data_IF_103022067122
#
_entry.id   IF_103022067122
#
_cell.length_a   1.000
_cell.length_b   1.000
_cell.length_c   1.000
_cell.angle_alpha   90.00
_cell.angle_beta   90.00
_cell.angle_gamma   90.00
#
_symmetry.space_group_name_H-M   'P 1'
#
loop_
_entity.id
_entity.type
_entity.pdbx_description
1 polymer ?
#
# COMPACT_ATOMS: atom_id res chain seq x y z
N UNK A 1 25.73 40.79 -6.87
CA UNK A 1 25.30 39.92 -7.14
C UNK A 1 25.03 38.72 -7.75
N UNK A 2 26.54 37.87 -7.67
CA UNK A 2 26.10 36.40 -8.32
C UNK A 2 25.75 35.96 -6.87
N UNK A 3 26.83 36.53 -5.52
CA UNK A 3 26.45 35.86 -4.37
C UNK A 3 25.22 35.44 -3.36
N UNK A 4 24.42 36.51 -4.16
CA UNK A 4 22.74 37.15 -3.59
C UNK A 4 22.17 35.60 -4.54
N UNK A 5 22.26 35.60 -5.62
CA UNK A 5 22.14 34.79 -6.48
C UNK A 5 21.92 33.35 -6.20
N UNK A 6 23.39 32.76 -5.87
CA UNK A 6 23.34 31.29 -4.89
C UNK A 6 22.79 31.36 -3.56
N UNK A 7 22.77 32.80 -2.96
CA UNK A 7 21.98 32.16 -1.75
C UNK A 7 20.36 32.01 -2.12
N UNK A 8 20.16 32.65 -3.11
CA UNK A 8 18.27 32.19 -3.44
C UNK A 8 18.78 31.18 -3.70
N UNK A 9 19.48 30.79 -4.83
CA UNK A 9 18.93 29.13 -5.46
C UNK A 9 19.05 27.98 -4.33
N UNK A 10 20.18 28.17 -3.24
CA UNK A 10 20.11 27.35 -1.96
C UNK A 10 19.22 27.38 -1.22
N UNK A 11 18.48 28.57 -0.88
CA UNK A 11 17.01 28.83 0.20
C UNK A 11 15.79 27.92 -0.75
N UNK A 12 15.40 27.82 -1.80
CA UNK A 12 14.71 27.42 -2.67
C UNK A 12 14.78 25.91 -2.48
N UNK A 13 16.63 25.39 -2.70
CA UNK A 13 16.23 24.05 -2.69
C UNK A 13 15.83 23.80 -1.17
N UNK A 14 15.84 24.00 -0.17
CA UNK A 14 16.38 23.89 1.33
C UNK A 14 14.36 23.90 1.31
N UNK A 15 13.93 24.88 0.53
CA UNK A 15 12.49 24.77 0.92
C UNK A 15 11.79 24.05 0.60
N UNK A 16 12.51 23.37 -0.84
CA UNK A 16 11.76 22.33 -1.37
C UNK A 16 11.77 20.96 -0.71
N UNK A 17 13.19 20.65 -0.25
CA UNK A 17 13.60 19.72 0.27
C UNK A 17 12.88 19.36 1.89
N UNK A 18 12.13 20.64 2.27
CA UNK A 18 11.31 20.54 3.65
C UNK A 18 10.44 20.29 3.30
N UNK A 19 9.53 19.88 2.05
CA UNK A 19 8.34 19.31 1.56
C UNK A 19 8.47 17.77 1.45
N UNK A 20 9.33 16.97 1.32
CA UNK A 20 9.67 15.85 0.63
C UNK A 20 9.33 14.49 1.96
N UNK A 21 9.02 15.24 3.10
CA UNK A 21 9.25 14.24 4.43
C UNK A 21 8.01 13.26 3.85
N UNK A 22 8.14 11.96 4.12
CA UNK A 22 7.49 10.65 3.66
C UNK A 22 6.19 10.64 4.72
N UNK A 23 5.28 11.10 3.68
CA UNK A 23 4.04 10.85 4.20
C UNK A 23 3.58 9.02 4.35
N UNK A 24 3.78 9.01 5.73
CA UNK A 24 3.23 7.67 5.97
C UNK A 24 2.17 7.45 5.64
N UNK A 25 2.32 6.14 4.47
CA UNK A 25 0.78 5.69 4.21
C UNK A 25 0.24 4.56 5.14
N UNK A 26 -1.21 4.90 5.66
CA UNK A 26 -1.69 3.78 6.19
C UNK A 26 -2.49 2.65 5.60
N UNK A 27 -1.36 1.49 5.86
CA UNK A 27 -2.10 0.47 5.33
C UNK A 27 -3.29 -0.35 6.12
N UNK A 28 -4.04 -1.26 5.21
CA UNK A 28 -4.88 -2.01 5.49
C UNK A 28 -4.47 -3.46 5.37
N UNK A 29 -4.77 -4.36 5.69
CA UNK A 29 -4.13 -5.64 5.75
C UNK A 29 -5.46 -6.87 6.00
N UNK A 30 -4.88 -7.58 4.90
CA UNK A 30 -5.79 -9.08 4.90
C UNK A 30 -4.89 -10.12 5.20
N UNK A 31 -5.07 -10.82 6.21
CA UNK A 31 -3.94 -11.53 6.90
C UNK A 31 -4.86 -13.35 7.37
N UNK A 32 -4.23 -14.66 7.80
CA UNK A 32 -5.03 -15.39 8.26
C UNK A 32 -5.91 -15.13 9.79
N UNK A 33 -5.79 -13.99 9.75
CA UNK A 33 -7.18 -14.12 10.71
C UNK A 33 -8.53 -13.29 10.21
N UNK A 34 -8.04 -12.71 9.00
CA UNK A 34 -9.12 -12.48 8.17
C UNK A 34 -9.95 -13.94 7.14
N UNK A 35 -9.04 -14.86 7.50
CA UNK A 35 -9.06 -16.08 6.51
C UNK A 35 -8.86 -16.44 5.48
N UNK A 36 -7.61 -15.18 5.20
CA UNK A 36 -6.62 -16.11 4.02
C UNK A 36 -6.05 -17.32 4.11
N UNK A 37 -5.98 -18.18 3.51
CA UNK A 37 -5.29 -19.39 3.36
C UNK A 37 -4.10 -19.61 3.97
N UNK A 38 -3.13 -18.72 3.52
CA UNK A 38 -1.93 -18.36 3.85
C UNK A 38 -0.81 -17.36 4.05
N UNK A 39 -0.04 -16.72 4.62
CA UNK A 39 0.54 -15.92 4.95
C UNK A 39 1.54 -15.43 2.97
N UNK A 40 2.24 -16.40 2.67
CA UNK A 40 2.78 -15.89 1.42
C UNK A 40 1.93 -15.99 0.24
N UNK A 41 1.72 -14.43 -0.33
CA UNK A 41 1.20 -14.46 -1.30
C UNK A 41 1.70 -13.80 -2.26
N UNK A 42 1.50 -15.18 -3.63
CA UNK A 42 2.40 -15.05 -4.56
C UNK A 42 2.35 -14.15 -5.80
N UNK A 43 0.38 -13.98 -6.16
CA UNK A 43 -0.06 -13.36 -6.52
C UNK A 43 -1.43 -12.58 -6.32
N UNK A 44 -1.96 -11.63 -7.36
CA UNK A 44 -3.16 -10.92 -7.35
C UNK A 44 -3.48 -10.84 -8.51
N UNK A 45 -4.98 -10.49 -8.44
CA UNK A 45 -5.64 -10.36 -9.63
C UNK A 45 -7.06 -9.90 -9.49
N UNK A 46 -7.48 -8.46 -10.47
CA UNK A 46 -8.70 -8.53 -10.36
C UNK A 46 -9.31 -8.47 -11.50
N UNK A 47 -10.80 -9.02 -11.08
CA UNK A 47 -11.69 -9.36 -12.37
C UNK A 47 -12.41 -8.43 -12.72
N UNK A 48 -12.98 -8.80 -13.63
CA UNK A 48 -14.10 -8.02 -14.13
C UNK A 48 -15.16 -7.25 -13.40
N UNK A 49 -15.45 -8.18 -12.43
CA UNK A 49 -16.73 -7.36 -11.28
C UNK A 49 -15.84 -6.64 -10.29
N UNK A 50 -14.45 -6.56 -10.75
CA UNK A 50 -13.91 -5.97 -9.22
C UNK A 50 -13.13 -6.93 -8.27
N UNK A 51 -13.75 -8.04 -8.07
CA UNK A 51 -13.06 -9.36 -6.72
C UNK A 51 -12.00 -9.49 -6.99
N UNK A 52 -11.27 -9.34 -5.57
CA UNK A 52 -9.99 -9.82 -5.66
C UNK A 52 -9.46 -11.11 -5.35
N UNK A 53 -8.51 -11.80 -6.52
CA UNK A 53 -8.30 -12.95 -6.63
C UNK A 53 -6.81 -13.14 -5.72
N UNK A 54 -6.45 -14.08 -4.74
CA UNK A 54 -4.96 -13.91 -3.99
C UNK A 54 -5.03 -15.51 -4.13
N UNK A 55 -3.48 -15.48 -4.99
CA UNK A 55 -2.53 -16.87 -5.35
C UNK A 55 -1.70 -17.12 -4.10
N UNK A 56 -1.52 -18.25 -3.30
CA UNK A 56 -1.15 -18.51 -2.60
C UNK A 56 -0.38 -19.99 -2.50
N UNK A 57 0.60 -20.34 -1.62
CA UNK A 57 0.91 -21.83 -1.43
C UNK A 57 -0.14 -22.68 -0.82
N UNK A 58 -1.44 -22.08 -0.64
CA UNK A 58 -2.30 -23.17 0.21
C UNK A 58 -3.99 -22.84 -0.43
N UNK A 59 -3.53 -22.64 -1.51
CA UNK A 59 -4.84 -22.07 -3.00
C UNK A 59 -5.63 -20.96 -2.95
N UNK A 60 -6.16 -20.99 -4.08
CA UNK A 60 -7.05 -19.66 -4.39
C UNK A 60 -7.79 -19.15 -3.61
N UNK A 61 -7.56 -17.63 -3.07
CA UNK A 61 -9.02 -17.06 -2.44
C UNK A 61 -9.44 -15.97 -2.94
N UNK A 62 -10.77 -16.23 -2.99
CA UNK A 62 -11.68 -14.90 -3.43
C UNK A 62 -12.24 -13.88 -2.41
N UNK A 63 -11.86 -12.74 -2.48
CA UNK A 63 -12.12 -11.29 -1.93
C UNK A 63 -13.19 -10.67 -2.13
N UNK A 64 -14.19 -10.36 -1.65
CA UNK A 64 -15.62 -9.26 -2.41
C UNK A 64 -15.56 -8.16 -1.43
N UNK A 65 -13.99 -8.36 -0.75
CA UNK A 65 -14.58 -6.78 0.43
C UNK A 65 -15.15 -6.60 1.43
N UNK A 66 -15.57 -8.35 1.85
CA UNK A 66 -15.86 -8.90 3.08
C UNK A 66 -15.48 -9.62 3.89
N UNK A 67 -15.48 -11.03 3.04
CA UNK A 67 -15.49 -12.39 3.40
C UNK A 67 -14.33 -13.13 2.08
N UNK A 68 -13.47 -13.92 2.72
CA UNK A 68 -12.43 -14.66 1.81
C UNK A 68 -12.65 -16.19 2.23
N UNK A 69 -12.98 -16.28 0.59
CA UNK A 69 -13.34 -17.53 -0.03
C UNK A 69 -12.14 -18.69 -0.61
N UNK A 70 -11.91 -19.88 0.21
CA UNK A 70 -10.96 -20.35 -0.64
C UNK A 70 -10.97 -21.58 -1.30
N UNK A 71 -10.37 -21.80 -2.51
CA UNK A 71 -10.66 -23.15 -3.12
C UNK A 71 -8.99 -23.57 -3.28
N UNK A 72 -9.45 -24.92 -2.98
CA UNK A 72 -8.29 -25.95 -2.68
C UNK A 72 -8.41 -27.07 -3.44
N UNK A 73 -7.03 -28.30 -3.55
CA UNK A 73 -7.20 -29.36 -3.96
C UNK A 73 -8.40 -30.34 -3.04
N UNK A 74 -9.20 -30.86 -3.75
CA UNK A 74 -10.28 -31.85 -2.91
C UNK A 74 -9.97 -33.47 -3.97
N UNK A 75 -9.82 -34.37 -3.44
CA UNK A 75 -9.17 -35.66 -4.02
C UNK A 75 -10.45 -36.46 -4.22
N UNK A 76 -11.63 -36.15 -4.49
CA UNK A 76 -12.91 -36.09 -4.89
C UNK A 76 -13.55 -35.35 -6.19
N UNK A 77 -12.97 -34.33 -5.85
CA UNK A 77 -14.15 -33.41 -7.18
C UNK A 77 -12.98 -33.33 -7.95
N UNK A 78 -13.25 -33.71 -9.03
CA UNK A 78 -12.59 -33.79 -10.81
C UNK A 78 -12.38 -32.08 -10.86
N UNK A 79 -13.22 -31.63 -10.68
CA UNK A 79 -13.61 -30.25 -10.66
C UNK A 79 -12.93 -28.61 -9.90
N UNK A 80 -12.71 -29.24 -8.69
CA UNK A 80 -11.30 -28.61 -7.55
C UNK A 80 -9.90 -28.48 -8.61
N UNK A 81 -9.55 -27.52 -7.39
CA UNK A 81 -8.05 -27.16 -7.96
C UNK A 81 -6.89 -28.34 -7.97
N UNK A 82 -6.45 -28.62 -8.50
CA UNK A 82 -5.27 -29.50 -9.15
C UNK A 82 -3.92 -30.20 -8.13
N UNK A 83 -3.63 -28.70 -7.52
CA UNK A 83 -2.48 -28.10 -7.08
C UNK A 83 -2.98 -27.14 -6.45
N UNK A 84 -2.35 -27.12 -4.76
CA UNK A 84 -2.40 -25.96 -3.74
C UNK A 84 -1.94 -24.70 -4.37
N UNK A 85 -0.62 -25.09 -4.77
CA UNK A 85 0.43 -24.09 -5.11
C UNK A 85 0.01 -23.40 -6.62
N UNK A 86 -0.88 -21.92 -6.37
CA UNK A 86 -0.98 -21.02 -7.22
C UNK A 86 0.55 -19.56 -7.29
N UNK A 87 1.13 -19.71 -8.28
CA UNK A 87 2.56 -19.06 -8.44
C UNK A 87 2.29 -17.78 -9.32
N UNK A 88 1.09 -17.58 -10.38
CA UNK A 88 0.69 -16.75 -10.84
C UNK A 88 -0.87 -16.38 -11.52
N UNK A 89 -1.10 -15.32 -11.76
CA UNK A 89 -2.85 -15.39 -12.64
C UNK A 89 -2.90 -14.58 -13.56
N UNK A 90 -3.53 -14.81 -14.50
CA UNK A 90 -4.27 -13.86 -15.79
C UNK A 90 -5.27 -14.33 -15.64
N UNK A 91 -6.05 -13.04 -16.28
CA UNK A 91 -7.74 -13.28 -16.92
C UNK A 91 -8.06 -13.04 -17.86
N UNK A 92 -9.14 -13.22 -18.87
CA UNK A 92 -9.37 -12.83 -19.85
C UNK A 92 -10.40 -11.32 -19.69
N UNK A 93 -10.46 -11.36 -18.32
CA UNK A 93 -11.51 -10.19 -18.02
C UNK A 93 -13.28 -10.78 -18.73
N UNK A 94 -13.41 -12.09 -19.08
CA UNK A 94 -15.00 -12.43 -19.89
C UNK A 94 -15.15 -14.16 -18.80
N UNK A 95 -15.19 -14.29 -17.86
CA UNK A 95 -15.28 -15.42 -16.46
C UNK A 95 -14.57 -16.13 -16.57
N UNK A 96 -13.00 -16.08 -17.18
CA UNK A 96 -12.00 -16.61 -16.74
C UNK A 96 -11.24 -16.45 -16.45
N UNK A 97 -10.36 -17.50 -15.54
CA UNK A 97 -9.11 -17.03 -14.83
C UNK A 97 -8.33 -17.82 -14.72
N UNK A 98 -6.60 -17.69 -15.15
CA UNK A 98 -6.05 -18.99 -15.68
C UNK A 98 -4.64 -18.90 -14.65
N UNK A 99 -4.67 -20.06 -13.89
CA UNK A 99 -3.59 -20.07 -12.80
C UNK A 99 -2.32 -20.86 -13.65
N UNK A 100 -1.01 -20.38 -13.05
CA UNK A 100 0.06 -21.14 -12.95
C UNK A 100 0.13 -21.89 -11.45
N UNK A 101 0.26 -23.14 -11.80
CA UNK A 101 0.69 -23.68 -10.46
C UNK A 101 1.93 -24.57 -10.63
N UNK A 102 2.50 -24.96 -9.30
CA UNK A 102 3.99 -25.81 -9.44
C UNK A 102 3.86 -27.04 -10.40
N UNK A 103 2.57 -27.36 -10.54
CA UNK A 103 2.37 -28.68 -11.29
C UNK A 103 1.61 -28.62 -13.08
N UNK A 104 1.82 -27.53 -13.14
CA UNK A 104 0.66 -26.82 -14.45
C UNK A 104 0.01 -25.37 -14.30
N UNK A 105 -1.05 -25.62 -15.93
CA UNK A 105 -1.75 -24.59 -15.76
C UNK A 105 -3.43 -24.88 -15.55
N UNK A 106 -4.20 -24.45 -14.85
CA UNK A 106 -5.69 -24.51 -15.15
C UNK A 106 -6.47 -23.56 -15.38
N UNK A 107 -7.54 -23.36 -15.36
CA UNK A 107 -8.64 -22.54 -16.10
C UNK A 107 -9.60 -22.10 -15.26
N UNK A 108 -9.74 -21.41 -14.35
CA UNK A 108 -11.58 -20.73 -13.44
C UNK A 108 -12.47 -20.87 -14.04
N UNK A 109 -13.06 -21.04 -14.34
CA UNK A 109 -14.57 -20.15 -14.86
C UNK A 109 -15.55 -19.89 -13.64
N UNK A 110 -15.78 -18.08 -13.14
CA UNK A 110 -16.49 -17.62 -12.95
C UNK A 110 -17.70 -17.88 -12.58
N UNK A 111 -18.23 -18.61 -13.71
CA UNK A 111 -19.72 -19.02 -13.99
C UNK A 111 -20.07 -19.89 -12.95
N UNK A 112 -19.35 -21.05 -13.34
CA UNK A 112 -19.71 -22.24 -12.89
C UNK A 112 -18.90 -22.62 -11.88
N UNK A 113 -18.22 -21.75 -11.01
CA UNK A 113 -16.93 -22.17 -9.94
C UNK A 113 -16.48 -23.45 -10.10
N UNK A 114 -15.61 -23.62 -11.64
CA UNK A 114 -15.38 -24.68 -11.38
C UNK A 114 -13.71 -25.23 -12.24
N UNK A 115 -12.85 -25.35 -12.23
CA UNK A 115 -11.72 -25.85 -12.40
C UNK A 115 -11.54 -26.64 -13.58
N UNK A 116 -10.65 -26.60 -14.82
CA UNK A 116 -10.35 -27.49 -16.07
C UNK A 116 -8.61 -27.09 -15.47
N UNK A 117 -8.09 -28.37 -15.87
CA UNK A 117 -6.45 -28.40 -15.67
C UNK A 117 -6.30 -28.52 -17.67
N UNK A 118 -5.76 -27.45 -18.05
CA UNK A 118 -5.52 -27.19 -19.11
C UNK A 118 -4.15 -27.98 -19.88
N UNK A 119 -2.94 -27.77 -18.73
CA UNK A 119 -1.73 -28.55 -19.25
C UNK A 119 -1.23 -28.83 -17.54
N UNK A 120 -0.57 -30.32 -17.62
CA UNK A 120 0.24 -30.47 -16.31
C UNK A 120 2.12 -30.61 -16.94
N UNK A 121 2.31 -30.24 -16.05
CA UNK A 121 4.33 -30.58 -16.23
C UNK A 121 4.69 -28.92 -16.07
N UNK A 122 5.88 -29.44 -16.09
CA UNK A 122 6.96 -27.63 -15.79
C UNK A 122 6.64 -26.39 -16.87
N UNK A 123 6.15 -25.52 -16.24
CA UNK A 123 5.61 -23.71 -16.59
C UNK A 123 6.39 -22.78 -16.00
N UNK A 124 7.00 -21.76 -16.69
CA UNK A 124 7.38 -21.26 -15.35
C UNK A 124 6.56 -19.77 -16.17
N UNK A 125 5.83 -19.20 -17.03
CA UNK A 125 5.10 -17.96 -17.14
C UNK A 125 3.91 -17.92 -17.29
N UNK A 126 2.83 -17.33 -17.17
CA UNK A 126 1.68 -17.28 -17.67
C UNK A 126 1.53 -15.91 -18.30
N UNK A 127 1.02 -15.42 -19.15
CA UNK A 127 0.06 -13.99 -19.64
C UNK A 127 -1.06 -14.19 -20.91
N UNK A 128 -1.91 -13.46 -20.41
CA UNK A 128 -3.10 -13.09 -21.27
C UNK A 128 -3.35 -11.92 -21.66
N UNK A 129 -3.44 -11.57 -23.00
CA UNK A 129 -3.72 -10.67 -23.54
C UNK A 129 -5.31 -11.01 -24.43
N UNK A 130 -5.14 -10.77 -25.16
CA UNK A 130 -5.65 -11.49 -27.18
C UNK A 130 -5.96 -13.22 -26.66
N UNK A 131 -5.56 -13.93 -26.20
CA UNK A 131 -5.02 -15.25 -25.74
C UNK A 131 -4.22 -15.28 -24.75
N UNK A 132 -4.64 -16.38 -24.01
CA UNK A 132 -3.93 -17.23 -23.07
C UNK A 132 -2.63 -17.77 -24.09
N UNK A 133 -0.97 -17.24 -23.42
CA UNK A 133 0.27 -17.57 -23.65
C UNK A 133 0.75 -18.58 -22.40
N UNK A 134 2.17 -19.49 -22.41
CA UNK A 134 2.59 -19.86 -21.48
C UNK A 134 3.82 -20.12 -22.25
N UNK A 135 5.18 -19.47 -21.11
CA UNK A 135 6.30 -19.93 -21.36
C UNK A 135 6.88 -21.45 -20.68
N UNK A 136 7.49 -22.04 -21.30
CA UNK A 136 8.05 -23.34 -21.01
C UNK A 136 9.52 -23.16 -21.22
N UNK A 137 10.63 -23.38 -20.77
CA UNK A 137 11.88 -23.34 -20.93
C UNK A 137 11.91 -21.80 -21.91
N UNK A 138 12.53 -22.23 -22.94
CA UNK A 138 12.93 -20.85 -24.22
C UNK A 138 11.68 -20.85 -25.42
N UNK A 139 10.36 -21.74 -25.40
CA UNK A 139 9.50 -21.64 -26.05
C UNK A 139 8.23 -20.97 -25.31
N UNK A 140 7.76 -20.52 -26.29
CA UNK A 140 6.10 -19.81 -25.87
C UNK A 140 5.31 -20.34 -26.56
N UNK A 141 4.01 -20.58 -25.84
CA UNK A 141 2.90 -21.72 -26.72
C UNK A 141 1.78 -20.77 -26.42
N UNK A 142 0.79 -20.63 -27.44
CA UNK A 142 -0.02 -20.07 -27.56
C UNK A 142 -1.52 -21.21 -27.22
N UNK A 143 -2.61 -21.11 -26.35
CA UNK A 143 -3.49 -21.44 -26.12
C UNK A 143 -4.82 -21.80 -27.28
N UNK A 144 -5.05 -22.88 -28.16
CA UNK A 144 -5.61 -22.95 -28.89
C UNK A 144 -7.49 -23.15 -28.45
N UNK A 145 -8.30 -22.17 -27.99
CA UNK A 145 -9.70 -22.86 -27.51
C UNK A 145 -10.26 -23.68 -28.64
N UNK A 146 -10.31 -23.18 -29.94
CA UNK A 146 -11.23 -24.66 -30.25
C UNK A 146 -10.53 -26.16 -30.48
N UNK A 147 -9.09 -26.61 -29.93
CA UNK A 147 -8.60 -28.11 -30.17
C UNK A 147 -8.13 -28.33 -28.36
N UNK A 148 -8.19 -27.22 -28.12
CA UNK A 148 -7.87 -27.11 -26.04
C UNK A 148 -6.62 -27.47 -25.93
N UNK A 149 -5.55 -27.31 -27.07
CA UNK A 149 -4.45 -27.61 -26.77
C UNK A 149 -3.54 -26.18 -26.66
N UNK A 150 -1.84 -26.44 -26.24
CA UNK A 150 -0.87 -25.68 -26.40
C UNK A 150 -0.56 -25.48 -27.77
N UNK A 151 -0.31 -25.04 -28.81
CA UNK A 151 0.42 -24.93 -29.72
C UNK A 151 1.79 -24.03 -29.74
N UNK A 152 2.87 -24.54 -30.18
CA UNK A 152 3.93 -23.46 -30.57
C UNK A 152 3.79 -22.21 -31.24
N UNK A 153 4.10 -21.18 -30.25
CA UNK A 153 4.08 -20.20 -31.29
C UNK A 153 4.90 -19.36 -31.35
N UNK A 154 6.35 -19.59 -30.53
CA UNK A 154 7.93 -19.23 -30.79
C UNK A 154 8.54 -20.11 -30.40
N UNK A 155 10.10 -20.30 -30.40
CA UNK A 155 11.13 -20.43 -29.62
C UNK A 155 12.51 -19.30 -29.78
N UNK A 156 12.64 -18.64 -28.49
CA UNK A 156 14.09 -17.81 -28.12
C UNK A 156 15.22 -18.95 -28.70
N UNK A 157 16.25 -18.61 -29.28
CA UNK A 157 17.34 -19.13 -29.41
C UNK A 157 18.29 -18.89 -28.14
N UNK A 158 18.72 -20.47 -27.86
CA UNK A 158 19.75 -20.93 -26.83
C UNK A 158 18.67 -21.94 -25.89
N UNK A 159 19.30 -22.62 -25.39
CA UNK A 159 19.13 -24.06 -24.67
C UNK A 159 18.17 -23.87 -23.24
N UNK A 160 19.27 -23.01 -22.56
CA UNK A 160 19.24 -22.14 -21.27
C UNK A 160 18.45 -21.67 -21.17
N UNK A 161 17.49 -21.02 -21.66
CA UNK A 161 16.52 -19.83 -21.50
C UNK A 161 15.35 -20.51 -20.58
N UNK A 162 14.69 -19.53 -19.69
CA UNK A 162 13.78 -19.99 -18.85
C UNK A 162 13.35 -18.43 -19.18
N UNK A 163 11.81 -18.68 -19.85
CA UNK A 163 10.68 -17.06 -19.88
C UNK A 163 10.11 -17.30 -18.79
N UNK A 164 10.30 -16.27 -17.97
CA UNK A 164 9.97 -15.92 -16.50
C UNK A 164 8.56 -14.99 -16.92
N UNK A 165 8.40 -13.93 -17.43
CA UNK A 165 7.31 -12.81 -17.94
C UNK A 165 7.47 -12.72 -19.32
N UNK A 166 5.96 -11.88 -19.86
CA UNK A 166 5.86 -12.18 -21.21
C UNK A 166 4.88 -10.92 -21.16
N UNK A 167 5.31 -9.53 -21.67
CA UNK A 167 4.35 -8.55 -22.31
C UNK A 167 3.87 -8.30 -23.65
N UNK A 168 2.53 -8.09 -23.92
CA UNK A 168 1.95 -7.80 -25.78
C UNK A 168 1.55 -6.34 -25.70
N UNK A 169 2.20 -5.75 -26.35
CA UNK A 169 1.42 -3.87 -26.65
C UNK A 169 1.91 -4.32 -28.35
N UNK A 170 1.09 -3.26 -28.69
CA UNK A 170 0.90 -2.93 -30.48
C UNK A 170 1.87 -3.74 -31.25
N UNK A 171 1.23 -5.78 -31.55
CA UNK A 171 2.40 -6.44 -32.62
C UNK A 171 3.69 -6.37 -31.67
N UNK A 172 4.51 -6.27 -30.74
CA UNK A 172 5.63 -6.31 -29.94
C UNK A 172 5.24 -7.05 -28.68
N UNK A 173 5.98 -8.23 -28.54
CA UNK A 173 5.85 -8.93 -27.30
C UNK A 173 7.43 -8.85 -26.94
N UNK A 174 7.16 -8.37 -25.61
CA UNK A 174 8.62 -8.24 -24.92
C UNK A 174 8.42 -9.49 -24.14
N UNK A 175 9.98 -10.18 -23.46
CA UNK A 175 9.76 -11.87 -23.19
C UNK A 175 11.27 -11.51 -21.82
N UNK A 176 10.67 -12.07 -20.87
CA UNK A 176 11.66 -11.75 -19.85
C UNK A 176 12.37 -13.05 -19.83
N UNK A 177 13.66 -13.22 -19.41
CA UNK A 177 14.21 -14.11 -19.32
C UNK A 177 15.22 -14.73 -17.64
N UNK A 178 15.01 -15.24 -17.36
CA UNK A 178 15.89 -15.69 -15.64
C UNK A 178 17.27 -16.00 -16.41
N UNK A 179 18.49 -16.01 -17.37
CA UNK A 179 19.69 -15.71 -17.26
C UNK A 179 19.84 -14.86 -18.35
N UNK A 180 19.20 -14.34 -19.42
CA UNK A 180 19.74 -13.67 -20.81
C UNK A 180 19.18 -12.30 -21.03
N UNK A 181 18.51 -11.70 -20.00
CA UNK A 181 17.58 -10.47 -20.13
C UNK A 181 16.21 -10.37 -20.86
N UNK A 182 16.28 -9.67 -21.26
CA UNK A 182 14.55 -9.33 -21.84
C UNK A 182 14.90 -8.82 -23.69
N UNK A 183 14.31 -9.64 -24.63
CA UNK A 183 13.62 -9.35 -25.62
C UNK A 183 12.80 -9.14 -26.28
N UNK A 184 12.57 -8.23 -27.20
CA UNK A 184 11.46 -7.80 -28.09
C UNK A 184 11.24 -8.60 -29.33
N UNK A 185 10.41 -9.34 -30.00
CA UNK A 185 9.84 -10.18 -30.70
C UNK A 185 9.07 -9.00 -31.39
N UNK A 186 8.79 -8.87 -32.61
CA UNK A 186 8.23 -7.77 -33.49
C UNK A 186 6.90 -8.82 -34.47
N UNK A 187 6.41 -9.13 -33.81
CA UNK A 187 5.12 -10.16 -34.74
C UNK A 187 4.80 -10.69 -35.78
N UNK A 188 4.68 -9.31 -36.33
CA UNK A 188 3.95 -9.16 -38.16
C UNK A 188 5.11 -9.28 -38.84
N UNK A 189 6.49 -9.24 -38.08
CA UNK A 189 8.04 -9.88 -38.99
C UNK A 189 8.89 -11.46 -38.71
N UNK A 190 8.40 -11.57 -37.47
CA UNK A 190 9.06 -12.57 -36.46
C UNK A 190 10.23 -12.54 -36.54
N UNK A 191 10.51 -11.22 -36.23
CA UNK A 191 11.99 -10.85 -35.86
C UNK A 191 12.36 -10.27 -34.74
N UNK A 192 13.24 -11.22 -33.79
CA UNK A 192 13.86 -10.92 -32.66
C UNK A 192 15.02 -10.61 -32.17
N UNK A 193 15.00 -9.08 -31.71
CA UNK A 193 15.93 -8.21 -31.14
C UNK A 193 16.93 -8.98 -30.32
N UNK A 194 18.08 -8.52 -30.17
CA UNK A 194 19.14 -9.37 -29.21
C UNK A 194 18.83 -8.93 -27.79
N UNK A 195 19.17 -9.20 -26.99
CA UNK A 195 18.72 -8.76 -24.84
C UNK A 195 19.02 -7.48 -25.56
N UNK A 196 17.89 -6.65 -24.97
CA UNK A 196 18.13 -4.91 -24.83
C UNK A 196 18.98 -5.11 -23.37
N UNK A 197 18.46 -5.79 -22.62
CA UNK A 197 18.77 -5.87 -21.57
C UNK A 197 19.17 -6.95 -20.37
N UNK A 198 20.25 -7.24 -19.64
CA UNK A 198 20.88 -8.59 -19.20
C UNK A 198 20.15 -8.58 -18.00
N UNK A 199 20.75 -9.85 -17.59
CA UNK A 199 20.16 -10.50 -16.46
C UNK A 199 19.15 -11.06 -16.31
N UNK A 200 18.60 -11.19 -14.73
CA UNK A 200 17.53 -11.97 -14.57
C UNK A 200 15.94 -11.25 -14.53
N UNK A 201 15.16 -11.15 -15.41
CA UNK A 201 13.99 -10.71 -15.46
C UNK A 201 13.29 -11.12 -14.59
N UNK A 202 12.33 -10.12 -14.09
CA UNK A 202 11.18 -10.26 -12.74
C UNK A 202 9.89 -10.71 -13.36
N UNK A 203 9.70 -8.96 -13.94
CA UNK A 203 8.12 -8.53 -14.09
C UNK A 203 8.47 -7.39 -15.71
N UNK A 204 7.54 -7.08 -15.99
CA UNK A 204 7.71 -6.36 -17.29
C UNK A 204 5.95 -5.61 -17.08
N UNK A 205 5.96 -4.26 -17.27
CA UNK A 205 4.80 -3.39 -16.59
C UNK A 205 5.20 -2.26 -17.52
N UNK A 206 3.90 -2.23 -18.38
CA UNK A 206 4.00 -0.76 -18.94
C UNK A 206 2.81 0.10 -18.44
N UNK A 207 3.12 1.55 -18.16
CA UNK A 207 2.39 2.15 -17.87
C UNK A 207 1.72 3.17 -18.90
N UNK A 208 0.68 3.79 -18.52
CA UNK A 208 -0.60 4.84 -19.35
C UNK A 208 0.10 5.26 -20.21
N UNK A 209 1.50 5.94 -20.24
CA UNK A 209 2.39 6.42 -21.37
C UNK A 209 3.09 5.52 -22.53
N UNK A 210 2.44 4.48 -22.25
CA UNK A 210 3.65 3.46 -23.20
C UNK A 210 5.07 2.70 -22.48
N UNK A 211 5.72 3.70 -21.60
CA UNK A 211 6.62 3.53 -21.39
C UNK A 211 6.93 1.82 -20.64
N UNK A 212 8.14 1.51 -20.43
CA UNK A 212 8.23 -0.33 -19.90
C UNK A 212 8.87 0.04 -18.48
N UNK A 213 8.56 -0.59 -17.72
CA UNK A 213 9.14 -0.52 -16.58
C UNK A 213 9.28 -2.07 -16.04
N UNK A 214 10.72 -2.19 -16.04
CA UNK A 214 11.45 -4.01 -15.88
C UNK A 214 12.26 -3.96 -14.90
N UNK A 215 11.79 -5.04 -14.22
CA UNK A 215 12.03 -5.68 -13.04
C UNK A 215 13.27 -6.41 -13.29
N UNK A 216 14.10 -6.44 -12.27
CA UNK A 216 15.42 -7.89 -12.71
C UNK A 216 15.31 -7.94 -10.92
N UNK A 217 16.01 -9.46 -11.20
CA UNK A 217 16.57 -9.71 -9.75
C UNK A 217 18.13 -9.35 -9.00
N UNK A 218 18.76 -8.41 -9.98
CA UNK A 218 20.56 -7.66 -9.10
C UNK A 218 20.92 -6.64 -9.98
N UNK A 219 19.80 -6.00 -11.38
CA UNK A 219 19.88 -5.14 -11.88
C UNK A 219 19.24 -4.06 -11.45
N UNK A 220 18.62 -4.25 -10.64
CA UNK A 220 17.60 -2.80 -10.01
C UNK A 220 16.13 -2.82 -11.29
N UNK A 221 16.14 -1.39 -11.42
CA UNK A 221 14.69 -1.21 -12.47
C UNK A 221 15.36 -0.87 -13.43
N UNK A 222 14.23 -1.09 -14.57
CA UNK A 222 14.70 -0.09 -15.87
C UNK A 222 13.52 -0.09 -16.36
N UNK A 223 13.94 1.61 -17.23
CA UNK A 223 12.49 2.06 -17.26
C UNK A 223 13.34 2.38 -18.72
N UNK A 224 12.10 2.01 -19.96
CA UNK A 224 12.08 1.89 -21.21
C UNK A 224 11.49 2.95 -21.45
N UNK A 225 11.94 4.11 -22.27
CA UNK A 225 10.90 5.03 -22.67
C UNK A 225 10.54 5.14 -24.53
N UNK A 226 9.32 5.60 -24.35
CA UNK A 226 8.51 5.77 -25.65
C UNK A 226 10.05 5.65 -26.62
N UNK A 227 10.82 6.83 -27.00
CA UNK A 227 11.75 6.71 -27.92
C UNK A 227 12.92 5.81 -27.46
N UNK A 228 12.72 4.57 -26.83
CA UNK A 228 13.72 4.06 -26.58
C UNK A 228 15.10 4.17 -26.02
N UNK A 229 15.20 5.37 -24.82
CA UNK A 229 16.03 5.43 -24.14
C UNK A 229 15.86 4.44 -22.91
N UNK A 230 16.95 4.06 -22.36
CA UNK A 230 16.67 3.04 -21.17
C UNK A 230 17.56 4.01 -19.97
N UNK A 231 16.98 4.09 -18.99
CA UNK A 231 17.01 4.33 -17.73
C UNK A 231 17.08 3.40 -16.61
N UNK A 232 18.25 3.41 -16.04
CA UNK A 232 18.42 2.12 -14.65
C UNK A 232 18.79 2.98 -13.70
N UNK A 233 17.88 2.39 -12.53
CA UNK A 233 17.83 2.89 -10.88
C UNK A 233 18.02 1.56 -10.39
N UNK A 234 18.89 2.05 -9.75
CA UNK A 234 19.87 0.96 -8.57
C UNK A 234 19.61 1.35 -6.97
N UNK A 235 19.75 0.88 -6.29
CA UNK A 235 19.77 0.96 -5.05
C UNK A 235 21.36 1.46 -4.40
N UNK A 236 21.03 2.66 -3.98
CA UNK A 236 22.40 3.20 -3.24
C UNK A 236 22.28 3.30 -1.95
N UNK A 237 23.06 3.20 -0.79
CA UNK A 237 23.15 3.12 0.62
C UNK A 237 23.33 4.30 0.80
N UNK A 238 23.97 5.70 0.10
CA UNK A 238 24.30 6.88 0.21
C UNK A 238 23.52 7.78 -0.19
N UNK A 239 22.26 7.45 -0.54
CA UNK A 239 21.25 7.90 -1.54
C UNK A 239 19.69 7.82 -1.04
N UNK A 240 19.24 8.22 0.37
CA UNK A 240 17.97 8.07 0.69
C UNK A 240 16.69 7.84 -0.42
N UNK A 241 17.00 8.83 -1.48
CA UNK A 241 15.87 8.74 -2.75
C UNK A 241 16.40 7.78 -3.88
N UNK A 242 17.02 6.66 -3.53
CA UNK A 242 17.23 5.63 -4.60
C UNK A 242 15.98 4.80 -3.74
N UNK A 243 15.97 3.79 -5.01
CA UNK A 243 15.34 2.76 -4.72
C UNK A 243 15.52 1.63 -3.93
N UNK A 244 14.90 1.25 -2.63
CA UNK A 244 15.30 0.67 -1.33
C UNK A 244 15.87 -1.01 -2.16
N UNK A 245 15.90 -1.59 -2.84
CA UNK A 245 16.71 -2.79 -3.27
C UNK A 245 16.59 -2.94 -4.83
N UNK A 246 17.58 -3.62 -5.05
CA UNK A 246 17.87 -3.76 -6.45
C UNK A 246 16.73 -5.33 -6.95
N UNK A 247 16.54 -6.05 -6.38
CA UNK A 247 15.99 -7.12 -6.39
C UNK A 247 14.43 -6.91 -6.75
N UNK A 248 14.04 -5.94 -7.37
CA UNK A 248 12.58 -5.39 -7.89
C UNK A 248 11.67 -7.00 -8.67
N UNK A 249 10.54 -6.80 -8.06
CA UNK A 249 9.62 -7.65 -8.48
C UNK A 249 8.39 -7.86 -9.44
N UNK A 250 7.71 -6.13 -8.97
CA UNK A 250 6.54 -6.06 -9.46
C UNK A 250 6.82 -4.47 -9.68
N UNK A 251 5.74 -3.95 -10.22
CA UNK A 251 5.45 -2.48 -10.60
C UNK A 251 4.17 -2.60 -11.03
N UNK A 252 3.26 -0.74 -11.01
CA UNK A 252 1.91 -0.70 -10.95
C UNK A 252 2.15 0.88 -11.06
N UNK A 253 1.13 1.14 -11.82
CA UNK A 253 0.74 3.20 -11.45
C UNK A 253 -0.20 3.12 -11.05
N UNK A 254 -0.43 4.37 -10.32
CA UNK A 254 -1.58 4.44 -9.59
C UNK A 254 -2.53 5.39 -10.27
N UNK A 255 -3.48 5.86 -9.91
CA UNK A 255 -4.18 7.15 -10.43
C UNK A 255 -3.66 8.64 -11.06
N UNK A 256 -3.00 9.04 -10.20
CA UNK A 256 -2.13 10.23 -9.87
C UNK A 256 -1.19 10.00 -10.93
N UNK A 257 -0.95 9.04 -11.66
CA UNK A 257 0.13 8.72 -12.46
C UNK A 257 1.91 8.55 -12.18
N UNK A 258 2.04 7.82 -10.57
CA UNK A 258 2.93 7.63 -9.96
C UNK A 258 3.14 6.07 -10.42
N UNK A 259 5.02 5.58 -10.13
CA UNK A 259 4.77 3.94 -10.38
C UNK A 259 5.44 3.53 -9.08
N UNK A 260 4.45 2.78 -8.84
CA UNK A 260 4.62 1.94 -7.50
C UNK A 260 5.66 0.83 -8.05
N UNK A 261 6.50 0.27 -7.16
CA UNK A 261 7.56 -0.64 -7.19
C UNK A 261 8.00 -1.53 -5.74
N UNK A 262 7.41 -2.95 -5.76
CA UNK A 262 7.59 -3.97 -5.08
C UNK A 262 9.09 -4.73 -5.05
N UNK A 263 9.79 -4.43 -3.94
CA UNK A 263 11.27 -5.14 -4.04
C UNK A 263 11.13 -5.89 -2.77
N UNK A 264 12.50 -6.52 -2.90
CA UNK A 264 12.83 -7.74 -1.52
C UNK A 264 12.76 -6.52 -0.21
N UNK A 265 12.53 -5.48 -0.26
CA UNK A 265 13.03 -4.44 0.97
C UNK A 265 12.44 -3.39 0.58
N UNK A 266 10.61 -3.56 0.49
CA UNK A 266 10.30 -2.18 0.94
C UNK A 266 9.26 -2.10 -0.57
N UNK A 267 8.28 -1.09 -0.28
CA UNK A 267 7.53 -0.91 -1.65
C UNK A 267 8.18 0.59 -1.64
N UNK A 268 8.02 1.29 -3.09
CA UNK A 268 8.76 2.44 -3.82
C UNK A 268 7.50 3.19 -4.23
N UNK A 269 7.85 4.40 -4.21
CA UNK A 269 7.01 5.19 -5.13
C UNK A 269 8.12 5.91 -6.11
N UNK A 270 7.70 6.11 -7.14
CA UNK A 270 8.63 6.91 -8.27
C UNK A 270 8.24 8.05 -8.66
N UNK A 271 8.06 8.87 -7.95
CA UNK A 271 7.87 10.62 -8.74
C UNK A 271 8.07 10.78 -9.95
N UNK A 272 7.60 10.57 -11.25
CA UNK A 272 7.75 11.23 -12.48
C UNK A 272 7.92 12.21 -12.64
N UNK A 273 7.74 13.63 -11.58
CA UNK A 273 8.14 15.13 -11.74
C UNK A 273 9.49 15.46 -10.83
N UNK A 274 10.21 14.56 -10.36
CA UNK A 274 11.11 14.52 -9.39
C UNK A 274 12.37 13.59 -9.89
N UNK A 275 11.56 12.66 -10.15
CA UNK A 275 12.95 11.43 -10.66
C UNK A 275 13.03 10.95 -9.23
N UNK A 276 12.29 10.79 -8.38
CA UNK A 276 13.01 10.55 -6.78
C UNK A 276 12.23 9.55 -6.54
N UNK A 277 12.55 8.85 -5.64
CA UNK A 277 11.89 7.52 -4.67
C UNK A 277 11.79 7.79 -3.29
N UNK A 278 10.82 7.32 -3.05
CA UNK A 278 10.11 7.30 -1.78
C UNK A 278 9.79 5.97 -1.61
N UNK A 279 10.38 5.37 0.09
CA UNK A 279 10.52 4.08 0.47
C UNK A 279 9.65 4.02 1.26
N UNK A 280 9.43 2.67 1.60
CA UNK A 280 8.30 2.46 2.74
C UNK A 280 8.53 1.01 3.00
N UNK A 281 9.22 0.75 4.34
CA UNK A 281 9.90 -0.26 4.57
C UNK A 281 8.57 -0.91 6.33
N UNK A 282 8.78 -2.28 6.33
CA UNK A 282 7.91 -2.66 7.02
C UNK A 282 8.52 -2.15 9.27
N UNK A 283 8.22 -2.11 9.61
CA UNK A 283 8.40 -1.62 11.04
C UNK A 283 7.64 -2.32 12.03
N UNK A 284 8.37 -2.65 13.02
CA UNK A 284 7.52 -3.66 14.35
C UNK A 284 7.09 -2.43 15.35
N UNK A 285 6.91 -1.13 14.73
CA UNK A 285 7.09 0.28 15.39
C UNK A 285 5.53 0.55 15.09
N UNK A 286 4.94 0.10 13.83
CA UNK A 286 3.69 1.05 13.29
C UNK A 286 2.64 -0.53 13.04
N UNK A 287 1.88 -0.47 13.85
CA UNK A 287 0.78 -0.61 13.48
C UNK A 287 -0.18 -0.98 12.26
N UNK A 288 -0.08 0.03 11.36
CA UNK A 288 -0.60 0.56 10.18
C UNK A 288 -0.08 0.29 9.43
N UNK A 289 1.50 -0.28 9.59
CA UNK A 289 2.44 0.10 8.27
C UNK A 289 2.31 -1.01 7.79
N UNK A 290 3.38 -1.25 6.88
CA UNK A 290 3.77 -2.50 6.30
C UNK A 290 3.88 -3.87 6.84
N UNK A 291 2.90 -4.93 6.30
CA UNK A 291 3.29 -6.29 7.69
C UNK A 291 4.54 -6.67 6.63
N UNK A 292 5.12 -6.85 5.59
CA UNK A 292 6.50 -7.12 5.34
C UNK A 292 7.06 -6.33 3.91
N UNK A 293 8.48 -6.08 4.47
CA UNK A 293 9.06 -5.63 3.54
C UNK A 293 9.13 -6.35 1.72
N UNK A 294 9.09 -7.82 2.04
CA UNK A 294 9.31 -8.31 0.29
C UNK A 294 7.97 -7.93 -0.44
N UNK A 295 7.68 -7.67 -1.02
CA UNK A 295 6.36 -7.20 -1.45
C UNK A 295 6.68 -7.96 -3.26
N UNK A 296 5.72 -9.27 -3.03
CA UNK A 296 5.63 -9.72 -4.48
C UNK A 296 4.74 -9.82 -5.59
N UNK A 297 3.93 -9.15 -5.36
CA UNK A 297 3.17 -8.70 -6.36
C UNK A 297 2.10 -7.57 -6.40
N UNK A 298 2.00 -6.26 -7.51
CA UNK A 298 1.14 -5.12 -6.72
C UNK A 298 0.14 -5.16 -8.02
N UNK A 299 -1.53 -5.08 -7.51
CA UNK A 299 -2.51 -4.95 -8.44
C UNK A 299 -2.88 -3.50 -8.18
N UNK A 300 -4.11 -3.00 -9.00
CA UNK A 300 -4.69 -2.08 -8.90
C UNK A 300 -6.08 -2.15 -9.63
N UNK A 301 -6.62 -1.81 -8.34
CA UNK A 301 -8.16 -2.38 -8.10
C UNK A 301 -8.67 -0.75 -9.22
N UNK A 302 -10.49 -0.85 -9.78
CA UNK A 302 -10.91 0.11 -10.46
C UNK A 302 -11.39 1.23 -9.61
N UNK A 303 -11.01 1.41 -8.62
CA UNK A 303 -11.10 2.91 -7.72
C UNK A 303 -10.06 3.42 -7.66
N UNK A 304 -8.88 2.62 -7.53
CA UNK A 304 -7.49 3.31 -7.69
C UNK A 304 -6.81 2.80 -5.76
N UNK A 305 -7.47 1.92 -5.59
CA UNK A 305 -6.74 0.96 -4.74
C UNK A 305 -5.64 -0.06 -4.87
N UNK A 306 -4.87 0.40 -4.26
CA UNK A 306 -2.91 -0.27 -4.22
C UNK A 306 -3.36 -1.33 -3.54
N UNK A 307 -3.18 -3.07 -3.93
CA UNK A 307 -3.01 -4.34 -3.75
C UNK A 307 -1.72 -4.97 -3.61
N UNK A 308 -1.17 -5.37 -2.31
CA UNK A 308 0.27 -6.00 -1.86
C UNK A 308 0.14 -6.97 -2.26
N UNK A 309 1.08 -7.91 -2.77
CA UNK A 309 0.98 -9.25 -1.60
C UNK A 309 2.60 -9.25 -1.66
N UNK A 310 2.48 -9.92 -0.62
CA UNK A 310 3.80 -9.76 0.91
C UNK A 310 4.34 -11.20 1.02
N UNK A 311 5.61 -11.62 1.15
CA UNK A 311 6.38 -13.08 0.93
C UNK A 311 5.72 -13.48 2.68
N UNK A 312 5.40 -13.07 3.55
CA UNK A 312 5.09 -13.07 4.81
C UNK A 312 3.96 -12.84 5.87
N UNK A 313 3.65 -11.48 5.21
CA UNK A 313 2.81 -10.73 5.85
C UNK A 313 1.10 -10.64 5.04
N UNK A 314 0.53 -11.69 4.34
CA UNK A 314 -0.56 -11.56 4.14
C UNK A 314 -0.56 -10.46 2.31
N UNK A 315 -1.44 -9.83 2.49
CA UNK A 315 -2.00 -8.70 1.35
C UNK A 315 -2.19 -7.57 2.61
N UNK A 316 -1.56 -6.66 1.84
CA UNK A 316 -1.51 -5.02 2.35
C UNK A 316 -2.45 -4.08 1.28
N UNK A 317 -2.82 -3.32 1.53
CA UNK A 317 -3.91 -2.45 0.56
C UNK A 317 -4.17 -1.17 1.47
N UNK A 318 -3.68 -0.03 0.41
CA UNK A 318 -4.39 1.47 -0.06
C UNK A 318 -4.83 1.91 -0.90
N UNK A 319 -5.26 3.32 -0.59
CA UNK A 319 -5.16 4.18 -1.65
C UNK A 319 -4.43 5.23 -1.90
N UNK A 320 -3.80 5.31 -2.92
CA UNK A 320 -3.27 6.89 -2.91
C UNK A 320 -3.87 7.89 -2.85
N UNK A 321 -4.93 8.07 -3.28
CA UNK A 321 -6.15 9.60 -3.54
C UNK A 321 -6.47 10.08 -2.05
N UNK A 322 -6.61 8.91 -1.00
CA UNK A 322 -7.12 9.46 -0.14
C UNK A 322 -5.76 9.23 1.16
N UNK A 323 -4.81 9.17 0.48
CA UNK A 323 -3.70 9.51 1.48
C UNK A 323 -3.65 11.23 2.02
N UNK A 324 -4.34 11.82 1.49
CA UNK A 324 -4.60 13.57 1.47
C UNK A 324 -4.96 13.83 2.97
N UNK A 325 -5.83 12.78 3.48
CA UNK A 325 -6.62 12.85 4.91
C UNK A 325 -5.33 11.86 5.87
N UNK A 326 -4.91 12.93 6.97
CA UNK A 326 -3.79 12.75 8.05
C UNK A 326 -5.30 11.19 9.12
N UNK A 327 -4.77 10.20 9.26
CA UNK A 327 -5.28 9.52 10.24
C UNK A 327 -4.60 9.06 11.89
N UNK A 328 -5.25 9.39 12.71
CA UNK A 328 -5.43 9.76 13.75
C UNK A 328 -5.47 8.46 14.93
N UNK A 329 -4.83 7.14 14.84
CA UNK A 329 -5.38 6.11 15.38
C UNK A 329 -4.96 5.97 17.33
N UNK A 330 -6.05 4.97 17.67
CA UNK A 330 -5.55 4.78 19.10
C UNK A 330 -4.24 3.90 18.87
N UNK A 331 -3.72 4.21 19.91
CA UNK A 331 -2.20 3.45 20.21
C UNK A 331 -2.25 3.27 21.50
N UNK A 332 -1.99 1.87 22.39
CA UNK A 332 -1.55 1.49 23.61
C UNK A 332 -0.29 2.50 24.23
N UNK A 333 0.45 3.00 23.52
CA UNK A 333 1.65 4.09 23.23
C UNK A 333 1.60 5.25 23.38
N UNK A 334 1.51 6.20 24.42
CA UNK A 334 1.66 7.72 24.62
C UNK A 334 1.93 8.34 23.19
N UNK A 335 3.22 8.20 23.25
CA UNK A 335 3.53 9.01 21.48
C UNK A 335 3.14 8.68 20.39
N UNK A 336 2.81 7.34 20.02
CA UNK A 336 1.98 6.81 18.89
C UNK A 336 0.64 7.26 18.29
N UNK A 337 -0.06 7.50 19.10
CA UNK A 337 -1.55 7.86 18.91
C UNK A 337 -2.45 8.33 20.12
N UNK A 338 -4.06 8.09 19.99
CA UNK A 338 -4.93 8.79 20.52
C UNK A 338 -5.09 7.71 21.47
N UNK A 339 -5.24 7.63 23.28
CA UNK A 339 -5.62 7.61 24.33
C UNK A 339 -7.06 6.42 24.43
N UNK A 340 -8.05 6.71 23.32
CA UNK A 340 -8.59 5.95 23.17
C UNK A 340 -9.55 6.22 21.87
N UNK A 341 -10.22 4.91 21.41
CA UNK A 341 -10.75 5.30 20.04
C UNK A 341 -11.80 5.92 19.69
N UNK A 342 -12.62 6.43 20.71
CA UNK A 342 -13.70 7.30 20.97
C UNK A 342 -13.70 8.58 21.30
N UNK A 343 -13.64 9.35 19.89
CA UNK A 343 -13.24 10.61 19.42
C UNK A 343 -14.55 11.52 20.10
N UNK A 344 -14.07 12.48 20.64
CA UNK A 344 -15.55 13.66 20.94
C UNK A 344 -14.89 14.94 20.12
N UNK A 345 -14.78 16.18 20.84
CA UNK A 345 -14.61 17.36 20.50
C UNK A 345 -12.82 17.80 20.15
N UNK A 346 -12.85 17.98 19.28
CA UNK A 346 -11.27 18.64 18.34
C UNK A 346 -11.45 20.21 18.38
N UNK A 347 -10.90 20.84 18.56
CA UNK A 347 -9.89 22.52 18.24
C UNK A 347 -8.56 21.80 18.19
N UNK A 348 -7.99 23.26 17.47
CA UNK A 348 -6.93 23.56 16.88
C UNK A 348 -6.64 24.90 17.83
N UNK A 349 -5.12 24.98 18.47
CA UNK A 349 -4.37 25.99 18.81
C UNK A 349 -4.06 27.30 17.79
N UNK A 350 -3.31 28.09 18.49
CA UNK A 350 -2.48 28.90 17.31
C UNK A 350 -1.13 28.46 16.37
N UNK A 351 -0.59 27.59 17.22
CA UNK A 351 0.18 26.91 16.48
C UNK A 351 0.14 25.45 15.79
N UNK A 352 -1.36 25.24 14.92
CA UNK A 352 -1.74 24.42 14.27
C UNK A 352 -1.92 23.00 14.74
N UNK A 353 -1.79 23.07 16.33
CA UNK A 353 -1.78 21.58 17.00
C UNK A 353 -3.45 21.15 17.49
N UNK A 354 -3.04 19.93 17.35
CA UNK A 354 -4.90 19.45 17.78
C UNK A 354 -5.08 18.61 18.78
N UNK A 355 -6.33 19.65 19.75
CA UNK A 355 -6.12 19.19 21.20
C UNK A 355 -8.13 18.41 20.79
N UNK A 356 -7.25 16.87 21.52
CA UNK A 356 -8.32 16.30 21.18
C UNK A 356 -9.17 15.40 22.24
N UNK A 357 -10.48 15.54 22.40
CA UNK A 357 -11.06 15.07 23.92
C UNK A 357 -11.52 13.55 23.39
N UNK A 358 -11.34 12.71 24.20
CA UNK A 358 -11.55 11.22 23.80
C UNK A 358 -12.80 10.78 25.30
N UNK A 359 -13.28 9.99 25.10
CA UNK A 359 -14.35 8.69 26.04
C UNK A 359 -13.42 8.05 26.62
N UNK A 360 -13.13 8.49 27.98
CA UNK A 360 -12.14 7.26 28.67
C UNK A 360 -10.55 7.74 28.34
N UNK A 361 -10.09 8.62 27.82
CA UNK A 361 -8.57 8.56 27.96
C UNK A 361 -8.33 10.11 28.46
N UNK A 362 -9.04 10.75 27.85
CA UNK A 362 -8.67 12.17 28.92
C UNK A 362 -8.56 12.95 27.59
N UNK A 363 -7.77 13.86 27.89
CA UNK A 363 -7.23 15.01 26.55
C UNK A 363 -6.10 14.42 26.12
N UNK A 364 -6.05 14.78 24.50
CA UNK A 364 -4.86 14.17 23.68
C UNK A 364 -4.45 15.42 23.35
N UNK A 365 -3.33 15.76 22.91
CA UNK A 365 -2.44 16.69 22.53
C UNK A 365 -2.11 16.54 21.23
N UNK A 366 -1.69 16.89 20.61
CA UNK A 366 -0.72 16.08 19.21
C UNK A 366 -0.08 17.35 18.68
N UNK A 367 1.14 17.28 18.90
CA UNK A 367 1.88 17.71 18.18
C UNK A 367 2.14 18.43 16.12
N UNK A 368 1.59 18.94 15.57
CA UNK A 368 2.05 18.68 14.11
C UNK A 368 3.17 18.62 13.34
N UNK A 369 4.05 19.30 13.95
CA UNK A 369 5.60 19.42 14.10
C UNK A 369 6.25 18.13 14.25
N UNK A 370 6.23 17.50 15.65
CA UNK A 370 6.92 16.38 15.76
C UNK A 370 6.18 15.54 15.57
N UNK A 371 4.67 14.83 15.11
CA UNK A 371 3.75 14.33 14.80
C UNK A 371 3.57 13.23 15.69
N UNK A 372 3.86 13.73 17.50
CA UNK A 372 4.10 13.05 18.82
C UNK A 372 2.47 13.61 19.41
N UNK A 373 1.89 12.29 19.73
CA UNK A 373 0.52 12.46 20.68
C UNK A 373 1.43 12.91 22.58
N UNK A 374 0.34 13.63 23.27
CA UNK A 374 0.78 13.56 24.52
C UNK A 374 -0.53 13.58 25.22
N UNK A 375 -0.77 12.66 25.80
CA UNK A 375 -2.31 12.28 27.07
C UNK A 375 -1.87 12.85 28.40
N UNK A 376 -3.55 13.61 28.42
CA UNK A 376 -3.75 14.35 29.40
C UNK A 376 -4.56 13.70 30.37
N UNK A 377 -4.34 12.30 31.48
CA UNK A 377 -5.60 12.00 32.44
C UNK A 377 -5.81 12.41 33.89
N UNK A 378 -6.73 11.97 34.54
CA UNK A 378 -6.35 12.16 35.80
C UNK A 378 -5.36 11.42 36.60
N UNK A 379 -4.29 12.15 37.14
CA UNK A 379 -3.77 12.26 38.18
C UNK A 379 -4.06 12.28 39.63
N UNK A 380 -3.12 11.55 41.10
CA UNK A 380 -3.15 12.00 41.90
C UNK A 380 -2.46 13.41 42.57
N UNK A 381 -3.22 14.45 42.53
CA UNK A 381 -3.09 15.67 42.81
C UNK A 381 -3.91 16.65 41.97
N UNK A 382 -3.60 18.17 42.30
CA UNK A 382 -4.42 18.87 41.66
C UNK A 382 -3.90 19.83 40.51
N UNK A 383 -2.79 19.42 39.75
CA UNK A 383 -2.11 19.74 38.46
C UNK A 383 -2.63 18.38 37.46
N UNK A 384 -3.88 17.98 37.18
CA UNK A 384 -4.18 17.09 36.16
C UNK A 384 -5.57 17.75 35.82
N UNK A 385 -5.91 16.80 34.78
CA UNK A 385 -7.23 17.02 34.15
C UNK A 385 -8.33 16.09 35.08
N UNK A 386 -9.56 16.90 35.72
CA UNK A 386 -10.27 15.68 36.74
C UNK A 386 -10.75 14.77 36.26
N UNK A 387 -11.17 14.54 34.97
CA UNK A 387 -12.00 13.30 34.11
C UNK A 387 -11.44 12.83 33.19
N UNK A 388 -11.78 11.44 33.19
CA UNK A 388 -11.27 10.61 31.48
C UNK A 388 -12.27 11.30 30.44
N UNK A 389 -13.83 11.38 30.93
CA UNK A 389 -14.63 11.90 29.31
C UNK A 389 -14.95 12.85 29.32
N UNK A 390 -14.43 13.89 28.07
CA UNK A 390 -14.47 14.76 27.63
C UNK A 390 -15.24 15.33 26.86
N UNK A 391 -16.17 16.25 26.96
CA UNK A 391 -17.68 16.79 26.12
C UNK A 391 -17.10 18.13 25.79
N UNK A 392 -16.54 18.80 25.94
CA UNK A 392 -16.46 20.19 25.52
C UNK A 392 -14.98 20.95 25.55
N UNK A 393 -14.84 21.27 24.16
CA UNK A 393 -13.43 21.89 24.62
C UNK A 393 -13.45 23.17 23.71
N UNK A 394 -13.00 24.41 24.51
CA UNK A 394 -12.97 25.56 23.62
C UNK A 394 -11.09 26.21 24.11
N UNK A 395 -11.02 27.07 23.03
CA UNK A 395 -9.44 28.07 23.04
C UNK A 395 -9.37 28.71 22.75
N UNK A 396 -9.21 29.58 23.96
CA UNK A 396 -9.17 31.18 23.83
C UNK A 396 -7.55 31.48 23.78
N UNK A 397 -7.79 32.02 22.38
CA UNK A 397 -6.52 32.17 21.69
C UNK A 397 -5.73 33.39 22.21
N UNK A 398 -6.61 34.52 23.21
CA UNK A 398 -5.91 35.88 23.43
C UNK A 398 -5.41 35.13 24.92
N UNK A 399 -5.45 34.52 25.44
CA UNK A 399 -4.57 34.08 26.90
C UNK A 399 -4.01 32.96 26.56
N UNK A 400 -4.15 31.75 25.52
CA UNK A 400 -3.16 30.53 25.57
C UNK A 400 -3.93 29.52 26.41
N UNK A 401 -5.59 29.84 26.50
CA UNK A 401 -5.38 28.72 27.49
C UNK A 401 -7.17 27.71 27.11
N UNK A 402 -7.21 26.64 27.64
CA UNK A 402 -8.12 26.05 27.14
C UNK A 402 -9.12 25.87 27.84
N UNK A 403 -10.67 25.73 27.69
CA UNK A 403 -11.62 25.25 28.71
C UNK A 403 -12.32 23.80 28.05
N UNK A 404 -12.31 23.10 29.29
CA UNK A 404 -12.42 21.37 29.06
C UNK A 404 -13.86 21.12 29.76
N UNK A 405 -14.74 20.83 29.43
CA UNK A 405 -15.69 20.59 30.11
C UNK A 405 -15.66 18.92 30.21
N UNK A 406 -16.22 18.49 31.38
CA UNK A 406 -15.91 16.88 31.34
C UNK A 406 -17.65 16.34 31.83
N UNK A 407 -17.41 15.01 31.82
CA UNK A 407 -18.77 14.23 32.47
C UNK A 407 -18.47 13.83 33.79
N UNK A 408 -18.71 14.51 34.43
CA UNK A 408 -18.58 14.51 36.38
C UNK A 408 -17.32 14.62 37.36
N UNK A 409 -16.89 15.96 35.98
CA UNK A 409 -15.65 16.39 36.67
C UNK A 409 -15.43 18.00 36.52
N UNK A 410 -16.74 18.57 36.61
CA UNK A 410 -16.94 19.77 36.06
C UNK A 410 -16.13 20.54 35.23
N UNK A 411 -15.59 22.02 34.91
CA UNK A 411 -14.91 22.61 34.01
C UNK A 411 -13.44 22.71 34.49
N UNK A 412 -12.52 22.35 33.39
CA UNK A 412 -10.91 22.92 33.49
C UNK A 412 -10.32 23.62 32.65
N UNK A 413 -9.65 24.41 33.46
CA UNK A 413 -9.30 25.38 32.39
C UNK A 413 -7.57 24.91 32.69
N UNK A 414 -6.87 24.86 31.41
CA UNK A 414 -5.63 24.80 31.23
C UNK A 414 -4.74 25.70 30.90
N UNK A 415 -3.90 26.20 31.41
CA UNK A 415 -2.92 27.33 31.13
C UNK A 415 -1.91 26.56 30.05
N UNK A 416 -1.56 26.84 28.35
CA UNK A 416 -0.89 25.81 27.85
C UNK A 416 0.72 26.20 28.06
N UNK A 417 1.00 27.49 27.92
CA UNK A 417 2.25 27.94 28.89
C UNK A 417 2.66 27.70 30.15
N UNK A 418 1.99 27.48 30.91
CA UNK A 418 2.54 26.87 32.49
C UNK A 418 2.03 25.04 32.24
N UNK A 419 0.72 24.57 32.08
CA UNK A 419 0.97 23.19 31.95
C UNK A 419 -0.32 23.10 32.99
N UNK A 420 -0.43 24.00 33.96
CA UNK A 420 -0.89 24.06 34.67
C UNK A 420 -2.72 23.97 34.79
N UNK A 421 -3.22 23.21 35.94
CA UNK A 421 -4.94 23.16 35.81
C UNK A 421 -5.21 23.88 36.40
N UNK A 422 -6.68 24.16 36.50
CA UNK A 422 -7.81 25.09 37.52
C UNK A 422 -8.84 23.92 37.42
N UNK A 423 -9.37 24.08 38.28
CA UNK A 423 -10.85 22.70 38.54
C UNK A 423 -11.82 23.68 38.71
N UNK A 424 -13.09 23.52 38.48
CA UNK A 424 -13.98 24.55 38.50
C UNK A 424 -15.19 23.55 39.00
N UNK A 425 -15.80 23.48 40.06
CA UNK A 425 -17.12 22.57 40.34
C UNK A 425 -18.19 22.87 40.62
N UNK A 426 -19.14 22.20 41.11
CA UNK A 426 -20.42 22.55 41.72
C UNK A 426 -20.25 22.22 43.45
N UNK A 427 -21.26 23.07 44.12
CA UNK A 427 -20.61 22.87 45.29
C UNK A 427 -21.80 23.27 45.97
N UNK A 428 -22.44 21.86 46.40
CA UNK A 428 -24.16 22.14 47.38
C UNK A 428 -24.58 23.26 48.01
N UNK A 429 -25.47 24.09 47.75
CA UNK A 429 -26.17 25.11 48.35
C UNK A 429 -24.88 26.14 47.83
N UNK A 430 -24.32 26.43 47.24
CA UNK A 430 -23.04 27.92 46.76
C UNK A 430 -23.44 28.29 45.45
N UNK A 431 -24.52 28.75 45.07
CA UNK A 431 -25.18 29.82 44.21
C UNK A 431 -24.20 30.41 42.91
N UNK A 432 -22.70 30.52 43.53
CA UNK A 432 -21.91 30.86 42.95
C UNK A 432 -21.05 30.06 42.44
N UNK A 433 -21.03 28.68 41.97
CA UNK A 433 -20.13 27.71 41.65
C UNK A 433 -21.12 27.36 40.37
N UNK A 434 -20.42 26.02 40.17
CA UNK A 434 -21.44 25.57 38.27
C UNK A 434 -22.40 24.69 38.91
N UNK A 435 -23.21 24.44 38.55
CA UNK A 435 -24.81 24.35 38.85
C UNK A 435 -25.05 22.28 38.71
N UNK A 436 -23.59 22.09 37.54
CA UNK A 436 -23.56 20.95 37.68
C UNK A 436 -21.92 20.62 36.78
N UNK A 437 -21.45 19.18 37.63
CA UNK A 437 -20.03 18.83 37.15
C UNK A 437 -20.28 17.93 35.80
N UNK A 438 -21.53 17.82 34.89
CA UNK A 438 -21.62 17.55 33.84
C UNK A 438 -21.65 18.77 33.06
N UNK A 439 -20.97 18.95 32.17
CA UNK A 439 -20.36 20.32 31.30
C UNK A 439 -20.30 19.39 30.04
N UNK A 440 -21.70 20.02 29.15
CA UNK A 440 -22.33 19.11 27.77
C UNK A 440 -21.75 19.96 26.48
N UNK A 441 -21.26 21.57 26.82
CA UNK A 441 -20.60 22.18 25.62
C UNK A 441 -20.10 23.86 26.06
N UNK A 442 -19.59 24.16 25.60
CA UNK A 442 -18.80 25.53 26.13
C UNK A 442 -18.52 26.46 24.82
N UNK A 443 -19.04 27.73 24.80
CA UNK A 443 -19.43 28.89 23.64
C UNK A 443 -19.52 30.28 24.94
N UNK A 444 -18.57 30.98 24.05
CA UNK A 444 -18.13 32.16 24.37
C UNK A 444 -19.66 33.29 24.43
N UNK A 445 -19.17 34.24 25.02
CA UNK A 445 -20.53 35.18 24.82
C UNK A 445 -19.84 36.68 25.27
N UNK A 446 -19.35 37.20 24.55
CA UNK A 446 -18.75 38.85 25.04
C UNK A 446 -17.36 38.44 25.74
N UNK A 447 -17.40 38.97 27.07
CA UNK A 447 -16.39 38.32 27.73
C UNK A 447 -16.24 37.39 28.93
N UNK A 448 -17.36 36.48 28.35
CA UNK A 448 -17.67 35.92 29.47
C UNK A 448 -17.79 34.09 29.15
N UNK A 449 -17.73 32.79 29.36
CA UNK A 449 -17.66 31.64 29.23
C UNK A 449 -18.95 31.08 29.27
#
# INVERSE_FOLDING_TARGET
>A
MRTFIIRLLLVSVSMIAATLQAQNITFNHLTTDDGLSQFSVNSLYIDENGVLWIGTREGLNRYDGEDIQTYKLQKNDPYSLFCNTVLRMAGNRNGKIYLLCTEGVAEFNLATQRFTTLLQGNVHSIYYKEALFIGKQNEIYRYNEQTGNFDLYYQLPGKSLEICCMHLDKGQMWIGTTTDGAYRLQLDKNELTHPILKGNITSIYQDSEGELWIGSWEEGLHHVKTDGTIEIFEYDAKNPYSISSNFVRACCEDNLGNIWIGTFNGLNRYDKSTGLFQNHTASDAQSDGLTHSSIWCIVKDNQGTLWLGTYFGGVNYFNPEYEIYSRYMYSPIEKKGLSNPVVGRTIEDKDGNLWIGTEGGGLNYYNRRTREFKWFRPEIGPNSISHNNIKALYYDASKDIIWIGTHLGGLNRLDIRSGRFTHYRMEAGNPETLPSDIIRDIAPYQDHL
#
